data_IF_974401345582
#
_entry.id   IF_974401345582
#
_cell.length_a   1.000
_cell.length_b   1.000
_cell.length_c   1.000
_cell.angle_alpha   90.00
_cell.angle_beta   90.00
_cell.angle_gamma   90.00
#
_symmetry.space_group_name_H-M   'P 1'
#
loop_
_entity.id
_entity.type
_entity.pdbx_description
1 polymer ?
#
# COMPACT_ATOMS: atom_id res chain seq x y z
N UNK A 1 -3.61 -7.20 22.26
CA UNK A 1 -2.05 -8.02 21.57
C UNK A 1 -2.72 -7.68 20.04
N UNK A 2 -4.29 -8.18 19.40
CA UNK A 2 -4.54 -7.97 17.96
C UNK A 2 -3.80 -7.18 17.54
N UNK A 3 -4.38 -6.17 17.40
CA UNK A 3 -4.01 -4.76 16.82
C UNK A 3 -2.24 -4.37 16.50
N UNK A 4 -1.52 -4.52 17.58
CA UNK A 4 -0.56 -4.64 17.78
C UNK A 4 -0.01 -5.52 16.16
N UNK A 5 -0.10 -7.05 16.50
CA UNK A 5 0.16 -8.02 15.31
C UNK A 5 -0.68 -7.75 14.15
N UNK A 6 -1.69 -7.10 14.06
CA UNK A 6 -2.47 -6.55 12.56
C UNK A 6 -1.28 -5.16 12.41
N UNK A 7 -0.67 -4.56 13.07
CA UNK A 7 -0.19 -3.10 12.83
C UNK A 7 1.32 -3.58 12.34
N UNK A 8 1.91 -5.00 13.03
CA UNK A 8 2.92 -5.71 12.69
C UNK A 8 3.00 -6.17 10.98
N UNK A 9 1.85 -7.48 11.08
CA UNK A 9 1.29 -7.74 10.14
C UNK A 9 1.29 -7.12 8.57
N UNK A 10 1.07 -5.84 8.88
CA UNK A 10 0.42 -5.09 7.66
C UNK A 10 2.06 -4.40 7.39
N UNK A 11 2.89 -4.10 7.98
CA UNK A 11 4.40 -3.22 8.08
C UNK A 11 5.18 -4.46 7.39
N UNK A 12 5.01 -5.57 7.57
CA UNK A 12 5.92 -6.51 7.30
C UNK A 12 5.66 -7.10 5.97
N UNK A 13 4.40 -7.08 5.39
CA UNK A 13 4.19 -7.70 4.34
C UNK A 13 4.49 -6.73 3.13
N UNK A 14 3.79 -5.73 3.73
CA UNK A 14 3.76 -4.49 2.35
C UNK A 14 5.22 -4.14 1.38
N UNK A 15 5.89 -4.09 2.30
CA UNK A 15 7.33 -3.65 1.83
C UNK A 15 8.21 -4.40 1.12
N UNK A 16 8.13 -5.75 1.56
CA UNK A 16 9.01 -6.72 0.31
C UNK A 16 8.05 -7.42 -0.31
N UNK A 17 6.93 -7.67 -0.24
CA UNK A 17 6.06 -7.33 -1.72
C UNK A 17 6.12 -6.47 -2.59
N UNK A 18 6.23 -4.73 -2.60
CA UNK A 18 6.44 -4.04 -3.70
C UNK A 18 7.88 -3.97 -4.05
N UNK A 19 8.95 -4.80 -3.11
CA UNK A 19 10.41 -4.52 -3.36
C UNK A 19 10.49 -5.61 -4.33
N UNK A 20 9.97 -6.81 -4.22
CA UNK A 20 9.86 -8.13 -5.35
C UNK A 20 9.12 -7.77 -6.56
N UNK A 21 7.78 -6.89 -6.40
CA UNK A 21 7.13 -6.91 -7.71
C UNK A 21 8.45 -6.08 -8.59
N UNK A 22 8.74 -4.74 -7.99
CA UNK A 22 9.24 -3.99 -8.74
C UNK A 22 10.83 -4.22 -9.20
N UNK A 23 11.46 -5.22 -8.40
CA UNK A 23 12.95 -6.50 -8.72
C UNK A 23 12.23 -7.08 -10.60
N UNK A 24 11.17 -7.48 -10.16
CA UNK A 24 10.86 -8.59 -11.71
C UNK A 24 9.65 -7.33 -12.70
N UNK A 25 9.36 -6.63 -12.39
CA UNK A 25 8.48 -5.66 -13.56
C UNK A 25 9.59 -4.95 -14.23
N UNK A 26 9.15 -4.77 -16.12
CA UNK A 26 9.78 -3.86 -16.70
C UNK A 26 9.49 -2.70 -16.36
N UNK A 27 7.83 -1.92 -16.36
CA UNK A 27 7.63 -0.91 -15.62
C UNK A 27 6.84 -1.12 -14.38
N UNK A 28 8.11 -0.45 -13.48
CA UNK A 28 7.96 -0.07 -12.00
C UNK A 28 7.42 0.44 -11.52
N UNK A 29 6.57 1.15 -12.51
CA UNK A 29 5.51 2.13 -11.99
C UNK A 29 3.94 1.62 -12.08
N UNK A 30 3.87 1.14 -13.02
CA UNK A 30 2.94 0.41 -13.11
C UNK A 30 2.26 -0.54 -12.63
N UNK A 31 3.50 -1.64 -12.32
CA UNK A 31 3.38 -2.51 -11.23
C UNK A 31 3.41 -2.32 -9.92
N UNK A 32 3.99 -1.22 -8.84
CA UNK A 32 3.71 -0.52 -7.83
C UNK A 32 2.34 0.74 -7.79
N UNK A 33 1.43 0.71 -8.99
CA UNK A 33 0.06 1.56 -8.85
C UNK A 33 -0.78 0.35 -9.38
N UNK A 34 -0.68 -0.78 -9.47
CA UNK A 34 -1.33 -2.21 -9.79
C UNK A 34 -1.53 -2.70 -8.65
N UNK A 35 -0.43 -2.96 -7.63
CA UNK A 35 -0.29 -3.18 -6.28
C UNK A 35 -0.97 -2.43 -5.70
N UNK A 36 -0.77 -1.05 -5.35
CA UNK A 36 -1.73 -0.05 -4.46
C UNK A 36 -3.23 0.25 -5.04
N UNK A 37 -3.39 -0.36 -6.56
CA UNK A 37 -4.87 -0.39 -6.47
C UNK A 37 -5.51 -1.99 -6.04
N UNK A 38 -4.98 -3.15 -6.38
CA UNK A 38 -5.56 -3.97 -5.42
C UNK A 38 -5.45 -3.95 -3.44
N UNK A 39 -4.66 -2.50 -3.51
CA UNK A 39 -5.07 -2.48 -1.80
C UNK A 39 -6.09 -2.06 -1.29
N UNK A 40 -6.43 -0.64 -2.65
CA UNK A 40 -7.66 -0.09 -2.32
C UNK A 40 -9.00 -0.73 -2.90
N UNK A 41 -9.09 -2.07 -3.74
CA UNK A 41 -10.20 -2.76 -4.02
C UNK A 41 -10.01 -3.56 -2.85
N UNK A 42 -9.65 -4.26 -2.40
CA UNK A 42 -9.55 -4.74 -1.22
C UNK A 42 -9.58 -3.71 0.26
N UNK A 43 -9.20 -2.68 0.31
CA UNK A 43 -9.85 -1.91 1.46
C UNK A 43 -11.16 -1.97 1.36
N UNK A 44 -12.08 -1.50 0.09
CA UNK A 44 -13.33 -1.28 -0.50
C UNK A 44 -14.38 -2.43 -0.27
N UNK A 45 -14.09 -3.53 -0.75
CA UNK A 45 -14.73 -4.64 -0.35
C UNK A 45 -14.37 -5.26 0.88
N UNK A 46 -13.62 -5.22 1.71
CA UNK A 46 -13.29 -5.31 2.93
C UNK A 46 -14.08 -4.54 3.79
N UNK A 47 -13.81 -3.20 3.67
CA UNK A 47 -14.76 -2.06 4.53
C UNK A 47 -16.67 -2.68 4.47
N UNK A 48 -16.84 -2.74 3.24
CA UNK A 48 -18.73 -2.82 3.06
C UNK A 48 -18.96 -3.98 3.35
N UNK A 49 -18.25 -5.47 3.35
CA UNK A 49 -18.29 -6.83 3.75
C UNK A 49 -18.46 -6.76 5.03
N UNK A 50 -17.23 -6.09 5.86
CA UNK A 50 -16.88 -5.99 7.09
C UNK A 50 -18.08 -4.86 8.46
N UNK A 51 -18.30 -4.06 7.37
CA UNK A 51 -19.23 -2.68 7.59
C UNK A 51 -21.34 -3.57 8.11
N UNK A 52 -21.14 -4.51 6.64
CA UNK A 52 -22.47 -5.60 6.42
C UNK A 52 -22.37 -6.73 7.74
N UNK A 53 -21.40 -7.09 7.83
CA UNK A 53 -21.49 -8.30 8.87
C UNK A 53 -21.80 -7.74 10.35
N UNK A 54 -21.15 -6.64 10.63
CA UNK A 54 -21.19 -6.35 11.56
C UNK A 54 -22.23 -5.71 12.14
N UNK A 55 -22.81 -4.99 11.52
CA UNK A 55 -24.74 -4.46 11.66
C UNK A 55 -25.59 -5.81 11.35
N UNK A 56 -25.18 -6.96 10.63
CA UNK A 56 -26.20 -8.31 10.83
C UNK A 56 -25.53 -9.34 11.66
N UNK A 57 -24.77 -8.94 11.95
CA UNK A 57 -24.00 -10.45 13.09
C UNK A 57 -23.31 -9.82 14.56
N UNK A 58 -22.96 -8.52 14.21
CA UNK A 58 -22.04 -8.05 15.22
C UNK A 58 -20.67 -7.81 15.27
N UNK A 59 -19.77 -7.57 16.16
CA UNK A 59 -18.49 -7.31 16.19
C UNK A 59 -17.87 -8.46 15.93
N UNK A 60 -18.05 -10.11 16.74
CA UNK A 60 -17.56 -11.16 16.45
C UNK A 60 -17.25 -11.61 15.16
N UNK A 61 -17.90 -11.95 14.79
CA UNK A 61 -18.35 -12.05 13.03
C UNK A 61 -17.46 -11.48 12.42
N UNK A 62 -17.34 -10.34 12.32
CA UNK A 62 -16.02 -9.67 11.59
C UNK A 62 -14.65 -9.88 12.05
N UNK A 63 -14.41 -10.18 13.29
CA UNK A 63 -13.14 -10.77 13.59
C UNK A 63 -12.82 -12.27 12.84
N UNK A 64 -13.86 -13.27 12.59
CA UNK A 64 -13.79 -14.73 12.09
C UNK A 64 -13.72 -14.04 10.56
N UNK A 65 -14.23 -13.20 10.02
CA UNK A 65 -14.36 -12.70 8.30
C UNK A 65 -12.76 -12.50 8.47
N UNK A 66 -12.31 -11.46 9.33
CA UNK A 66 -10.77 -10.85 8.88
C UNK A 66 -9.78 -12.28 8.99
N UNK A 67 -9.75 -13.11 10.38
CA UNK A 67 -9.18 -14.34 10.21
C UNK A 67 -9.04 -15.19 9.15
N UNK A 68 -10.13 -15.72 8.76
CA UNK A 68 -10.45 -16.63 8.07
C UNK A 68 -9.89 -15.92 6.12
N UNK A 69 -9.70 -14.37 5.92
CA UNK A 69 -9.55 -13.95 4.78
C UNK A 69 -7.62 -13.78 5.20
N UNK A 70 -7.24 -13.70 6.27
CA UNK A 70 -5.87 -13.90 6.36
C UNK A 70 -4.95 -15.37 6.56
N UNK A 71 -5.62 -16.45 6.69
CA UNK A 71 -5.59 -17.59 6.74
C UNK A 71 -5.46 -17.62 5.18
N UNK A 72 -6.72 -17.45 4.10
CA UNK A 72 -6.61 -17.51 2.74
C UNK A 72 -5.57 -17.41 2.18
N UNK A 73 -4.81 -15.39 2.88
CA UNK A 73 -4.05 -15.16 2.30
C UNK A 73 -2.58 -15.39 2.45
N UNK A 74 -2.45 -16.39 3.70
CA UNK A 74 -1.42 -17.20 4.01
C UNK A 74 -1.39 -18.64 3.45
N UNK A 75 -2.48 -19.46 2.92
CA UNK A 75 -2.29 -20.52 2.06
C UNK A 75 -2.19 -20.07 0.73
N UNK A 76 -2.80 -18.92 -0.43
CA UNK A 76 -1.94 -18.47 -1.58
C UNK A 76 -0.78 -17.82 -1.64
N UNK A 77 -0.25 -17.40 -0.31
CA UNK A 77 1.39 -17.42 -0.49
C UNK A 77 1.80 -17.95 -0.84
N UNK A 78 1.90 -19.57 0.01
CA UNK A 78 2.65 -21.13 0.29
C UNK A 78 2.30 -21.52 -0.87
N UNK A 79 0.97 -21.49 -2.02
CA UNK A 79 1.06 -21.81 -3.13
C UNK A 79 1.42 -21.23 -4.25
N UNK A 80 2.16 -19.90 -3.85
CA UNK A 80 2.86 -19.66 -4.76
C UNK A 80 3.76 -20.00 -5.45
N UNK A 81 4.22 -20.15 -6.95
CA UNK A 81 5.17 -21.32 -7.25
C UNK A 81 6.54 -20.46 -6.36
N UNK A 82 7.10 -21.14 -5.91
CA UNK A 82 8.90 -20.78 -5.57
C UNK A 82 10.08 -20.26 -6.59
N UNK A 83 10.11 -19.25 -7.42
CA UNK A 83 10.40 -18.48 -8.26
C UNK A 83 12.05 -19.70 -9.24
N UNK A 84 11.99 -20.85 -8.79
CA UNK A 84 12.62 -21.78 -9.57
C UNK A 84 12.85 -21.62 -11.39
N UNK A 85 11.64 -21.77 -11.90
CA UNK A 85 11.50 -22.13 -13.36
C UNK A 85 11.95 -20.13 -13.94
N UNK A 86 11.84 -19.42 -13.48
CA UNK A 86 12.84 -18.21 -13.90
C UNK A 86 13.82 -17.95 -14.61
N UNK A 87 14.85 -18.39 -13.91
CA UNK A 87 15.87 -18.58 -13.82
C UNK A 87 16.06 -20.05 -15.65
N UNK A 88 15.25 -20.57 -15.68
CA UNK A 88 15.52 -21.81 -16.46
C UNK A 88 14.90 -21.30 -17.81
N UNK A 89 14.91 -20.43 -17.76
CA UNK A 89 14.30 -19.86 -19.55
C UNK A 89 14.88 -18.43 -20.28
N UNK A 90 16.02 -17.98 -19.22
CA UNK A 90 16.93 -16.52 -19.93
C UNK A 90 18.42 -17.49 -20.10
N UNK A 91 18.93 -18.56 -20.24
CA UNK A 91 20.14 -19.15 -20.64
C UNK A 91 19.47 -19.60 -22.20
N UNK A 92 19.04 -19.35 -23.32
CA UNK A 92 19.73 -19.61 -25.07
C UNK A 92 19.85 -18.27 -25.75
N UNK A 93 20.81 -17.88 -25.01
CA UNK A 93 21.95 -17.12 -26.05
C UNK A 93 23.11 -18.45 -26.90
N UNK A 94 22.50 -18.34 -28.41
CA UNK A 94 23.27 -18.67 -29.75
C UNK A 94 25.00 -18.63 -28.62
N UNK A 95 25.68 -19.70 -29.40
CA UNK A 95 27.40 -20.10 -29.22
C UNK A 95 27.91 -18.87 -29.75
N UNK A 96 28.52 -17.94 -28.56
CA UNK A 96 29.63 -17.28 -28.93
C UNK A 96 30.93 -17.76 -28.28
N UNK A 97 31.88 -18.70 -29.11
CA UNK A 97 32.82 -19.19 -28.44
C UNK A 97 33.78 -18.15 -28.13
N UNK A 98 33.81 -17.57 -26.91
CA UNK A 98 34.97 -17.22 -26.55
C UNK A 98 36.16 -17.78 -25.68
N UNK A 99 36.96 -17.86 -26.21
CA UNK A 99 37.90 -19.19 -25.83
C UNK A 99 38.65 -18.82 -24.03
N UNK A 100 38.50 -20.32 -23.70
CA UNK A 100 38.91 -20.26 -21.91
C UNK A 100 40.27 -19.77 -21.21
N UNK A 101 40.12 -19.04 -21.02
CA UNK A 101 41.43 -18.23 -19.62
C UNK A 101 40.96 -19.45 -18.66
N UNK A 102 42.38 -20.51 -18.41
CA UNK A 102 42.43 -20.93 -16.96
C UNK A 102 42.83 -20.20 -15.95
N UNK A 103 42.07 -19.19 -15.01
CA UNK A 103 41.94 -18.72 -14.16
C UNK A 103 41.39 -19.05 -12.78
N UNK A 104 42.00 -20.48 -12.01
CA UNK A 104 41.21 -20.74 -10.89
C UNK A 104 40.94 -20.04 -9.68
N UNK A 105 39.83 -19.74 -9.30
CA UNK A 105 39.39 -19.18 -8.35
C UNK A 105 38.21 -20.23 -7.52
N UNK A 106 38.31 -21.63 -6.70
CA UNK A 106 37.57 -21.99 -5.74
C UNK A 106 37.22 -20.87 -4.43
N UNK A 107 36.21 -19.65 -5.05
CA UNK A 107 36.02 -18.95 -4.20
C UNK A 107 34.85 -19.53 -3.85
N UNK A 108 34.25 -20.47 -3.10
CA UNK A 108 33.25 -20.56 -2.71
C UNK A 108 32.18 -19.99 -2.15
N UNK A 109 31.16 -19.48 -3.35
CA UNK A 109 29.56 -18.73 -2.58
C UNK A 109 29.10 -19.32 -1.23
N UNK A 110 30.28 -18.39 -0.54
CA UNK A 110 30.08 -18.03 0.50
C UNK A 110 28.93 -17.13 0.49
N UNK A 111 27.24 -16.81 0.50
CA UNK A 111 26.62 -16.38 0.13
C UNK A 111 26.87 -15.20 1.32
N UNK A 112 26.92 -13.81 1.22
CA UNK A 112 27.58 -13.50 2.21
C UNK A 112 25.80 -12.68 2.81
N UNK A 113 26.01 -13.17 3.85
CA UNK A 113 24.64 -12.74 4.97
C UNK A 113 25.53 -11.15 5.44
N UNK A 114 25.32 -10.66 4.17
CA UNK A 114 25.51 -8.72 4.41
C UNK A 114 24.21 -8.26 5.03
N UNK A 115 24.45 -8.40 6.52
CA UNK A 115 23.33 -8.08 7.48
C UNK A 115 22.33 -7.27 7.29
N UNK A 116 20.80 -8.28 7.30
CA UNK A 116 19.71 -7.36 6.67
C UNK A 116 19.65 -5.68 7.17
N UNK A 117 20.39 -5.65 8.68
CA UNK A 117 20.57 -4.57 9.24
C UNK A 117 21.79 -3.29 8.44
N UNK A 118 22.55 -3.72 8.05
CA UNK A 118 24.08 -3.17 7.27
C UNK A 118 23.29 -2.56 5.97
N UNK A 119 22.77 -3.25 5.14
CA UNK A 119 22.31 -2.95 3.97
C UNK A 119 20.94 -1.86 4.30
N UNK A 120 20.08 -2.13 5.34
CA UNK A 120 19.39 -0.86 5.71
C UNK A 120 19.67 0.67 6.45
N UNK A 121 20.61 0.14 7.17
CA UNK A 121 21.71 1.57 7.62
C UNK A 121 22.38 2.27 6.37
N UNK A 122 23.18 1.56 5.55
CA UNK A 122 23.54 2.18 4.52
C UNK A 122 22.04 2.61 3.31
N UNK A 123 20.79 1.97 3.33
CA UNK A 123 20.34 2.75 2.92
C UNK A 123 19.17 4.48 3.36
N UNK A 124 19.38 4.01 4.70
CA UNK A 124 18.79 5.06 5.67
C UNK A 124 19.65 6.11 5.57
N UNK A 125 21.14 6.54 5.42
CA UNK A 125 22.20 7.34 5.48
C UNK A 125 22.39 7.81 4.27
N UNK A 126 21.46 7.81 2.92
CA UNK A 126 21.08 8.66 1.90
C UNK A 126 20.30 9.73 2.20
N UNK A 127 20.78 10.78 2.25
CA UNK A 127 19.81 11.84 2.63
C UNK A 127 18.19 11.83 1.86
N UNK A 128 18.35 11.73 1.16
CA UNK A 128 16.92 11.65 -0.15
C UNK A 128 16.08 10.96 0.53
N UNK A 129 16.76 9.25 1.19
CA UNK A 129 15.76 8.32 1.63
C UNK A 129 15.09 8.26 2.52
N UNK A 130 16.24 8.73 3.40
CA UNK A 130 15.24 8.94 4.83
C UNK A 130 14.33 9.88 5.08
N UNK A 131 14.34 11.05 3.81
CA UNK A 131 13.22 12.15 4.09
C UNK A 131 11.85 11.37 2.85
N UNK A 132 12.06 10.71 2.39
CA UNK A 132 11.17 9.90 1.73
C UNK A 132 10.31 8.70 2.54
N UNK A 133 11.11 7.89 3.18
CA UNK A 133 10.61 7.42 4.63
C UNK A 133 9.70 8.26 5.82
N UNK A 134 10.19 9.23 6.23
CA UNK A 134 9.66 10.13 6.72
C UNK A 134 8.48 10.69 6.43
N UNK A 135 8.56 10.83 5.20
CA UNK A 135 7.28 11.62 4.44
C UNK A 135 6.36 10.38 4.47
N UNK A 136 6.62 9.14 4.06
CA UNK A 136 5.55 7.82 4.34
C UNK A 136 4.92 7.61 5.19
N UNK A 137 5.99 7.32 6.43
CA UNK A 137 5.51 7.34 7.76
C UNK A 137 3.95 8.82 8.26
N UNK A 138 4.68 9.75 8.00
CA UNK A 138 4.02 10.83 8.03
C UNK A 138 2.44 10.84 7.43
N UNK A 139 2.47 10.36 5.98
CA UNK A 139 1.46 10.14 4.94
C UNK A 139 0.48 8.90 5.94
N UNK A 140 1.16 8.09 6.43
CA UNK A 140 0.57 6.67 6.79
C UNK A 140 -0.23 7.00 8.73
N UNK A 141 0.40 7.94 9.03
CA UNK A 141 0.07 7.63 10.39
C UNK A 141 -0.95 9.22 10.58
N UNK A 142 -0.48 9.78 9.54
CA UNK A 142 -2.01 11.22 8.80
C UNK A 142 -3.10 9.91 8.67
N UNK A 143 -3.09 9.63 7.89
CA UNK A 143 -4.15 8.33 7.15
C UNK A 143 -4.94 7.62 8.70
N UNK A 144 -4.30 6.90 9.21
CA UNK A 144 -4.87 6.30 10.27
C UNK A 144 -5.35 6.77 11.26
N UNK A 145 -4.99 8.15 11.70
CA UNK A 145 -5.40 9.23 12.51
C UNK A 145 -6.73 9.26 11.90
N UNK A 146 -6.94 9.45 10.75
CA UNK A 146 -7.88 10.09 10.03
C UNK A 146 -8.73 8.80 10.34
N UNK A 147 -8.81 7.76 9.61
CA UNK A 147 -9.54 6.52 9.69
C UNK A 147 -10.24 6.46 10.93
N UNK A 148 -9.41 6.54 12.40
CA UNK A 148 -9.96 6.58 13.44
C UNK A 148 -10.87 7.49 13.93
N UNK A 149 -10.51 8.91 13.80
CA UNK A 149 -11.47 9.85 13.77
C UNK A 149 -12.31 10.04 13.63
N UNK A 150 -12.63 9.98 11.91
CA UNK A 150 -13.59 10.22 11.11
C UNK A 150 -14.68 8.96 11.33
N UNK A 151 -14.16 8.04 11.91
CA UNK A 151 -15.10 6.87 12.57
C UNK A 151 -15.70 7.37 13.39
N UNK A 152 -15.22 7.95 14.78
CA UNK A 152 -15.63 8.36 16.00
C UNK A 152 -16.56 9.92 15.24
N UNK A 153 -16.18 10.44 14.39
CA UNK A 153 -17.19 11.63 14.52
C UNK A 153 -18.76 11.36 13.52
N UNK A 154 -18.63 9.86 12.64
CA UNK A 154 -19.53 10.00 11.81
C UNK A 154 -20.53 9.66 12.52
N UNK A 155 -19.82 8.44 13.52
CA UNK A 155 -21.09 7.81 14.45
C UNK A 155 -21.84 9.23 15.76
N UNK A 156 -20.77 10.11 16.37
CA UNK A 156 -21.41 10.88 16.74
C UNK A 156 -21.92 12.02 16.50
N UNK A 157 -21.64 12.31 15.74
CA UNK A 157 -22.12 13.37 14.83
C UNK A 157 -23.31 13.40 13.67
N UNK A 158 -23.25 12.06 13.30
CA UNK A 158 -24.31 11.91 12.10
C UNK A 158 -24.73 10.77 13.00
N UNK A 159 -25.12 9.86 13.63
CA UNK A 159 -25.35 9.11 13.92
C UNK A 159 -25.41 7.62 13.01
N UNK A 160 -24.09 7.67 11.97
CA UNK A 160 -23.86 6.60 10.75
C UNK A 160 -23.67 5.35 12.19
N UNK A 161 -24.41 4.67 11.53
CA UNK A 161 -24.35 2.72 11.50
C UNK A 161 -23.36 2.53 11.17
N UNK A 162 -23.21 1.47 11.78
CA UNK A 162 -21.88 0.64 11.21
C UNK A 162 -21.89 0.19 9.99
N UNK A 163 -22.66 -0.02 9.11
CA UNK A 163 -23.06 -0.66 7.95
C UNK A 163 -22.86 1.02 7.06
N UNK A 164 -23.64 1.77 6.81
CA UNK A 164 -23.32 3.18 6.38
C UNK A 164 -21.80 3.60 6.47
N UNK A 165 -21.59 3.78 7.62
CA UNK A 165 -19.39 3.45 8.06
C UNK A 165 -18.85 2.98 6.94
N UNK A 166 -19.15 1.63 6.71
CA UNK A 166 -19.09 0.39 5.89
C UNK A 166 -18.88 0.67 4.17
N UNK A 167 -19.94 1.16 4.45
CA UNK A 167 -20.27 1.43 2.76
C UNK A 167 -19.33 2.48 2.20
N UNK A 168 -19.07 4.02 3.18
CA UNK A 168 -18.43 5.27 2.91
C UNK A 168 -17.04 4.68 2.60
N UNK A 169 -16.70 3.83 3.56
CA UNK A 169 -15.50 3.70 3.52
C UNK A 169 -14.85 2.75 1.98
N UNK A 170 -16.12 2.15 1.50
CA UNK A 170 -16.04 1.23 0.86
C UNK A 170 -15.84 1.96 -0.28
N UNK A 171 -16.56 3.19 -0.39
CA UNK A 171 -16.88 4.51 -1.42
C UNK A 171 -15.76 5.31 -1.75
N UNK A 172 -14.70 5.50 -0.72
CA UNK A 172 -13.35 5.25 -0.91
C UNK A 172 -11.98 4.92 -0.80
N UNK A 173 -12.35 3.89 -0.71
CA UNK A 173 -11.04 2.48 -1.59
C UNK A 173 -11.28 2.60 -2.84
N UNK A 174 -12.86 2.24 -3.53
CA UNK A 174 -13.35 2.38 -4.81
C UNK A 174 -12.39 3.87 -5.52
N UNK A 175 -12.95 4.68 -5.21
CA UNK A 175 -12.11 6.15 -5.88
C UNK A 175 -10.34 5.92 -5.81
N UNK A 176 -9.89 4.97 -4.16
CA UNK A 176 -8.75 5.41 -4.62
C UNK A 176 -8.27 4.56 -5.24
N UNK A 177 -8.63 3.06 -5.24
CA UNK A 177 -8.02 2.30 -6.61
C UNK A 177 -8.06 2.79 -8.20
N UNK A 178 -9.29 3.47 -8.70
CA UNK A 178 -9.50 4.36 -9.74
C UNK A 178 -8.42 5.09 -9.42
N UNK A 179 -8.38 6.19 -8.95
CA UNK A 179 -7.28 6.77 -8.74
C UNK A 179 -5.71 6.50 -8.89
N UNK A 180 -5.74 5.35 -8.54
CA UNK A 180 -4.31 4.92 -8.42
C UNK A 180 -4.01 4.09 -9.64
N UNK A 181 -4.87 3.10 -9.87
CA UNK A 181 -5.21 2.48 -11.48
C UNK A 181 -5.20 3.16 -12.18
N UNK A 182 -5.52 3.87 -12.57
CA UNK A 182 -5.84 4.90 -13.84
C UNK A 182 -5.17 6.16 -14.13
N UNK A 183 -5.00 6.93 -12.90
CA UNK A 183 -4.71 8.37 -13.08
C UNK A 183 -3.15 8.63 -12.50
N UNK A 184 -2.85 8.03 -11.89
CA UNK A 184 -1.60 7.85 -11.53
C UNK A 184 -0.23 7.63 -12.06
N UNK A 185 -0.66 6.40 -13.27
CA UNK A 185 0.11 5.77 -13.95
C UNK A 185 0.01 6.93 -15.43
N UNK A 186 -0.94 7.36 -15.67
CA UNK A 186 -0.80 8.50 -16.82
C UNK A 186 -0.11 9.30 -16.49
N UNK A 187 -0.79 10.52 -14.99
CA UNK A 187 0.12 11.49 -14.37
C UNK A 187 2.13 11.30 -14.56
N UNK A 188 2.32 9.82 -14.47
CA UNK A 188 3.62 9.25 -14.30
C UNK A 188 4.45 9.47 -15.43
N UNK A 189 3.80 9.28 -16.83
CA UNK A 189 4.06 9.00 -17.97
C UNK A 189 3.89 10.47 -18.37
N UNK A 190 3.90 11.26 -17.41
CA UNK A 190 3.88 12.56 -17.89
C UNK A 190 5.63 13.29 -17.74
N UNK A 191 6.34 12.93 -16.77
CA UNK A 191 8.10 13.00 -16.73
C UNK A 191 7.77 13.88 -15.00
N UNK A 192 6.60 14.05 -14.53
CA UNK A 192 6.37 15.18 -13.62
C UNK A 192 6.78 14.81 -12.07
N UNK A 193 7.91 14.32 -11.98
CA UNK A 193 8.64 13.20 -10.28
C UNK A 193 8.15 14.34 -9.09
N UNK A 194 9.11 15.22 -9.37
CA UNK A 194 8.68 16.48 -7.95
C UNK A 194 7.34 17.39 -7.81
N UNK A 195 7.12 17.67 -9.03
CA UNK A 195 5.76 18.29 -8.95
C UNK A 195 4.38 17.61 -8.06
N UNK A 196 4.34 16.41 -8.96
CA UNK A 196 3.74 15.60 -8.34
C UNK A 196 3.55 15.19 -6.70
N UNK A 197 4.86 14.87 -6.08
CA UNK A 197 4.96 14.64 -5.01
C UNK A 197 4.43 16.02 -4.08
N UNK A 198 4.78 17.36 -4.77
CA UNK A 198 3.78 18.56 -4.05
C UNK A 198 2.53 18.48 -3.81
N UNK A 199 2.25 18.25 -5.53
CA UNK A 199 0.38 18.51 -5.55
C UNK A 199 0.12 17.21 -4.51
N UNK A 200 0.37 15.92 -4.21
CA UNK A 200 0.23 15.24 -3.56
C UNK A 200 -0.01 15.68 -1.84
N UNK A 201 1.11 16.07 -1.37
CA UNK A 201 1.27 16.99 -0.21
C UNK A 201 0.20 18.00 -0.03
N UNK A 202 0.02 18.85 -1.03
CA UNK A 202 -1.30 19.86 -1.14
C UNK A 202 -2.33 19.25 -0.84
N UNK A 203 -3.00 18.15 -1.47
CA UNK A 203 -4.10 17.48 -1.79
C UNK A 203 -4.39 16.89 -0.08
N UNK A 204 -3.22 16.33 0.29
CA UNK A 204 -2.99 15.53 1.71
C UNK A 204 -3.81 16.62 2.80
N UNK A 205 -2.99 17.72 2.72
CA UNK A 205 -2.94 18.54 3.89
C UNK A 205 -4.44 19.66 3.64
N UNK A 206 -4.75 19.95 2.48
CA UNK A 206 -6.32 20.20 1.86
C UNK A 206 -7.45 19.69 2.19
N UNK A 207 -7.04 18.26 2.25
CA UNK A 207 -8.11 17.02 2.40
C UNK A 207 -8.53 17.37 4.21
N UNK A 208 -7.23 17.65 4.49
CA UNK A 208 -7.33 17.59 6.50
C UNK A 208 -7.83 18.98 6.51
N UNK A 209 -7.93 19.98 6.07
CA UNK A 209 -7.93 21.28 6.21
C UNK A 209 -9.73 21.73 5.98
N UNK A 210 -10.12 20.60 5.20
CA UNK A 210 -11.35 20.08 4.77
C UNK A 210 -11.67 19.68 6.12
N UNK A 211 -11.94 18.61 6.06
CA UNK A 211 -12.36 17.64 7.52
C UNK A 211 -12.14 19.01 9.05
N UNK A 212 -11.30 19.48 9.40
CA UNK A 212 -11.31 20.52 10.22
C UNK A 212 -12.20 21.62 10.30
N UNK A 213 -12.15 21.83 8.73
CA UNK A 213 -13.90 23.28 8.65
C UNK A 213 -15.20 22.11 8.80
N UNK A 214 -15.13 21.02 8.15
CA UNK A 214 -16.25 20.38 8.56
C UNK A 214 -17.01 20.36 9.11
N UNK A 215 -16.34 20.12 10.57
CA UNK A 215 -16.06 19.83 11.99
C UNK A 215 -16.71 21.48 12.50
N UNK A 216 -16.47 22.55 11.64
CA UNK A 216 -17.21 23.82 12.41
C UNK A 216 -18.14 24.50 11.82
N UNK A 217 -18.37 23.82 10.22
CA UNK A 217 -19.02 24.52 9.20
C UNK A 217 -20.33 23.31 9.13
N UNK A 218 -21.28 23.91 8.44
CA UNK A 218 -22.53 22.68 8.29
C UNK A 218 -22.03 22.16 6.76
N UNK A 219 -22.11 20.73 6.61
CA UNK A 219 -22.01 20.25 5.77
C UNK A 219 -21.74 20.47 4.11
N UNK A 220 -23.12 20.96 3.99
CA UNK A 220 -23.40 21.29 2.82
C UNK A 220 -22.38 22.66 2.25
N UNK A 221 -21.70 23.50 3.71
CA UNK A 221 -21.15 24.51 2.91
C UNK A 221 -19.79 23.69 2.67
N UNK A 222 -19.44 22.92 3.16
CA UNK A 222 -18.12 22.00 2.86
C UNK A 222 -18.15 20.79 1.30
N UNK A 223 -19.37 20.90 1.36
CA UNK A 223 -19.43 19.91 -0.17
C UNK A 223 -19.20 20.83 -0.61
N UNK A 224 -20.42 22.00 -1.10
CA UNK A 224 -19.77 23.02 -1.99
C UNK A 224 -18.42 23.63 -2.21
N UNK A 225 -17.83 23.85 -1.08
CA UNK A 225 -16.41 24.36 -0.83
C UNK A 225 -15.67 22.94 -1.66
N UNK A 226 -15.69 21.76 -1.64
CA UNK A 226 -14.92 20.45 -2.08
C UNK A 226 -14.98 20.54 -3.32
N UNK A 227 -16.12 21.06 -4.05
CA UNK A 227 -16.66 21.42 -5.79
C UNK A 227 -16.03 22.27 -6.41
N UNK A 228 -15.39 23.23 -5.84
CA UNK A 228 -14.97 24.49 -6.27
C UNK A 228 -13.38 24.64 -6.52
N UNK A 229 -13.00 23.42 -5.83
CA UNK A 229 -11.66 23.23 -5.99
C UNK A 229 -11.25 21.73 -7.17
#
# INVERSE_FOLDING_TARGET
AGRVLSGVGRAALSGPLLALLAEHAHDKTLAVSRTMATFGIGYATGSACGGFVVAACGPEANLLLISSCSAMQVLCAVRLPRGQELSSMKESPSSVDVPVGKGGSNGGARTERLSTWAALCDCLSTKGFAVLLLLQALASASFQVYDATSALYLQDALGYTSAQRGYLLAYAGWVFSFMTAVVVPRLARRGASGSLLRLAFACVACGRFGLAAASRFPPTVTIVASCAL
#
